data_IF_611655378354
#
_entry.id   IF_611655378354
#
_cell.length_a   1.000
_cell.length_b   1.000
_cell.length_c   1.000
_cell.angle_alpha   90.00
_cell.angle_beta   90.00
_cell.angle_gamma   90.00
#
_symmetry.space_group_name_H-M   'P 1'
#
loop_
_entity.id
_entity.type
_entity.pdbx_description
1 polymer ?
#
# COMPACT_ATOMS: atom_id res chain seq x y z
N UNK A 1 61.85 38.42 33.89
CA UNK A 1 60.54 37.59 35.00
C UNK A 1 59.77 36.94 33.37
N UNK A 2 59.20 35.56 33.98
CA UNK A 2 58.75 34.69 33.02
C UNK A 2 56.94 34.90 33.44
N UNK A 3 56.19 35.14 32.30
CA UNK A 3 54.91 35.41 32.48
C UNK A 3 54.75 33.58 32.37
N UNK A 4 53.52 33.49 33.71
CA UNK A 4 52.96 32.34 33.46
C UNK A 4 51.78 32.14 32.56
N UNK A 5 51.68 30.77 32.08
CA UNK A 5 51.12 30.82 31.00
C UNK A 5 49.59 29.75 31.77
N UNK A 6 48.45 30.04 31.84
CA UNK A 6 47.25 29.80 32.33
C UNK A 6 47.41 28.38 31.41
N UNK A 7 47.30 26.58 32.15
CA UNK A 7 47.25 25.97 31.54
C UNK A 7 45.66 25.25 31.93
N UNK A 8 45.22 25.21 30.51
CA UNK A 8 43.79 24.80 30.12
C UNK A 8 44.08 23.41 30.37
N UNK A 9 43.21 22.77 31.52
CA UNK A 9 43.02 21.66 31.57
C UNK A 9 41.73 21.13 30.59
N UNK A 10 42.05 20.20 29.78
CA UNK A 10 41.26 20.04 28.31
C UNK A 10 40.67 18.59 29.58
N UNK A 11 39.54 19.09 29.94
CA UNK A 11 38.25 17.68 30.28
C UNK A 11 38.06 17.15 28.81
N UNK A 12 38.31 16.00 28.89
CA UNK A 12 38.01 15.26 27.83
C UNK A 12 36.43 15.15 27.86
N UNK A 13 36.31 16.12 26.57
CA UNK A 13 35.01 15.85 26.25
C UNK A 13 34.07 14.78 26.11
N UNK A 14 33.28 13.93 26.50
CA UNK A 14 32.90 12.92 26.52
C UNK A 14 32.03 13.15 25.08
N UNK A 15 32.33 12.88 24.03
CA UNK A 15 31.66 13.01 23.13
C UNK A 15 31.37 11.65 22.46
N UNK A 16 30.48 10.84 23.45
CA UNK A 16 29.48 10.23 22.91
C UNK A 16 28.21 10.49 22.60
N UNK A 17 28.83 10.60 20.80
CA UNK A 17 27.60 10.90 20.02
C UNK A 17 26.59 9.41 20.51
N UNK A 18 25.94 9.49 20.89
CA UNK A 18 25.03 8.44 21.34
C UNK A 18 24.71 7.87 20.20
N UNK A 19 25.69 6.45 19.82
CA UNK A 19 25.21 5.74 18.82
C UNK A 19 24.11 5.07 19.09
N UNK A 20 22.74 5.36 18.59
CA UNK A 20 21.77 4.89 18.89
C UNK A 20 21.89 3.57 17.98
N UNK A 21 21.98 2.47 19.05
CA UNK A 21 22.31 1.14 18.65
C UNK A 21 22.04 1.14 17.14
N UNK A 22 22.34 0.10 16.50
CA UNK A 22 21.42 -0.12 15.26
C UNK A 22 20.28 -1.10 15.47
N UNK A 23 19.17 -0.33 14.68
CA UNK A 23 17.65 -0.96 14.86
C UNK A 23 17.66 -2.88 15.08
N UNK A 24 17.63 -3.27 15.98
CA UNK A 24 17.47 -4.43 16.49
C UNK A 24 15.88 -5.59 16.00
N UNK A 25 15.64 -6.78 15.24
CA UNK A 25 14.59 -6.93 15.86
C UNK A 25 14.10 -7.28 17.12
N UNK A 26 14.66 -7.18 17.85
CA UNK A 26 13.84 -7.20 19.53
C UNK A 26 12.99 -5.72 19.70
N UNK A 27 13.98 -4.94 19.36
CA UNK A 27 13.29 -3.25 19.64
C UNK A 27 12.11 -3.28 18.91
N UNK A 28 12.05 -3.79 17.55
CA UNK A 28 10.75 -3.72 16.34
C UNK A 28 9.44 -4.76 17.49
N UNK A 29 10.00 -5.48 17.33
CA UNK A 29 8.82 -6.25 18.38
C UNK A 29 8.33 -6.33 20.02
N UNK A 30 9.23 -5.14 20.70
CA UNK A 30 8.62 -4.69 21.85
C UNK A 30 7.75 -3.36 21.16
N UNK A 31 7.95 -2.89 20.61
CA UNK A 31 7.71 -1.56 19.87
C UNK A 31 6.19 -1.84 19.17
N UNK A 32 5.60 -3.42 18.98
CA UNK A 32 4.40 -3.79 18.10
C UNK A 32 3.61 -4.46 19.39
N UNK A 33 4.42 -5.07 20.66
CA UNK A 33 3.77 -5.09 21.70
C UNK A 33 2.83 -4.34 22.44
N UNK A 34 3.74 -3.04 22.71
CA UNK A 34 3.25 -1.96 22.80
C UNK A 34 2.00 -1.10 22.41
N UNK A 35 2.00 -0.93 21.29
CA UNK A 35 1.16 -0.56 20.30
C UNK A 35 -0.12 -1.44 20.43
N UNK A 36 0.06 -2.83 20.42
CA UNK A 36 -1.51 -3.69 20.44
C UNK A 36 -1.80 -3.22 22.02
N UNK A 37 -0.69 -3.02 23.05
CA UNK A 37 -1.62 -3.05 24.42
C UNK A 37 -2.10 -1.50 24.43
N UNK A 38 -1.36 -0.23 23.63
CA UNK A 38 -2.34 1.08 23.49
C UNK A 38 -3.37 0.31 23.16
N UNK A 39 -3.61 -0.14 21.80
CA UNK A 39 -5.00 -0.53 20.66
C UNK A 39 -6.24 -1.04 22.50
N UNK A 40 -5.52 -1.97 22.86
CA UNK A 40 -6.22 -2.50 24.21
C UNK A 40 -7.27 -1.69 24.66
N UNK A 41 -6.01 -0.90 25.72
CA UNK A 41 -6.47 0.28 26.38
C UNK A 41 -7.47 1.29 25.88
N UNK A 42 -7.15 1.64 24.68
CA UNK A 42 -7.91 2.86 23.72
C UNK A 42 -9.45 2.46 23.86
N UNK A 43 -9.90 0.87 23.82
CA UNK A 43 -10.98 0.56 23.99
C UNK A 43 -11.24 0.05 22.57
N UNK A 44 -10.06 -1.01 22.01
CA UNK A 44 -10.12 -1.85 20.88
C UNK A 44 -10.24 -1.39 19.54
N UNK A 45 -10.31 -2.30 18.12
CA UNK A 45 -11.07 -2.14 17.21
C UNK A 45 -12.47 -2.22 17.22
N UNK A 46 -13.54 -1.70 16.86
CA UNK A 46 -15.28 -1.63 16.73
C UNK A 46 -15.58 -3.15 17.16
N UNK A 47 -14.81 -4.23 16.88
CA UNK A 47 -15.18 -5.57 17.09
C UNK A 47 -15.58 -6.36 18.49
N UNK A 48 -15.21 -5.35 19.78
CA UNK A 48 -15.79 -5.70 21.04
C UNK A 48 -17.39 -6.06 21.26
N UNK A 49 -18.18 -6.76 21.17
CA UNK A 49 -19.17 -7.02 21.36
C UNK A 49 -20.31 -6.23 22.05
N UNK A 50 -21.58 -5.95 21.80
CA UNK A 50 -22.58 -5.42 22.12
C UNK A 50 -22.93 -6.14 24.11
N UNK A 51 -22.61 -6.57 23.97
CA UNK A 51 -22.75 -7.74 25.30
C UNK A 51 -22.69 -7.53 26.53
N UNK A 52 -21.30 -7.03 26.76
CA UNK A 52 -20.50 -6.57 28.04
C UNK A 52 -20.51 -5.41 28.02
N UNK A 53 -21.45 -4.76 28.83
CA UNK A 53 -21.21 -3.32 29.90
C UNK A 53 -20.05 -3.64 30.62
N UNK A 54 -18.88 -3.37 29.83
CA UNK A 54 -17.81 -2.35 30.00
C UNK A 54 -18.37 -1.16 31.10
N UNK A 55 -17.86 -0.81 32.13
CA UNK A 55 -18.17 0.63 32.84
C UNK A 55 -17.46 1.58 32.51
N UNK A 56 -17.03 1.55 31.15
CA UNK A 56 -16.09 2.77 30.41
C UNK A 56 -17.10 3.36 29.78
N UNK A 57 -18.50 4.11 29.83
CA UNK A 57 -19.25 4.49 28.89
C UNK A 57 -18.91 5.52 27.91
N UNK A 58 -17.65 4.99 27.54
CA UNK A 58 -16.55 5.95 26.51
C UNK A 58 -16.38 5.01 25.51
N UNK A 59 -16.72 5.62 23.98
CA UNK A 59 -16.35 4.93 22.58
C UNK A 59 -14.72 5.08 22.60
N UNK A 60 -14.68 4.09 21.58
CA UNK A 60 -12.88 4.30 21.51
C UNK A 60 -12.02 5.22 21.42
N UNK A 61 -10.95 5.80 22.18
CA UNK A 61 -10.11 6.96 22.68
C UNK A 61 -9.76 6.83 21.40
N UNK A 62 -9.80 8.51 20.65
CA UNK A 62 -9.43 8.41 19.70
C UNK A 62 -7.89 8.58 19.52
N UNK A 63 -7.46 9.77 20.65
CA UNK A 63 -6.12 9.86 20.63
C UNK A 63 -5.26 8.40 21.18
N UNK A 64 -5.43 7.91 21.53
CA UNK A 64 -4.54 5.99 22.10
C UNK A 64 -4.83 5.49 20.69
N UNK A 65 -6.26 5.45 20.01
CA UNK A 65 -6.19 4.71 19.14
C UNK A 65 -4.82 5.35 17.30
N UNK A 66 -4.33 6.62 17.61
CA UNK A 66 -3.87 6.92 16.56
C UNK A 66 -2.76 7.31 17.55
N UNK A 67 -2.22 6.81 18.75
CA UNK A 67 -0.97 6.59 19.18
C UNK A 67 -0.74 5.13 19.23
N UNK A 68 -1.63 4.54 18.67
CA UNK A 68 -1.02 2.65 18.44
C UNK A 68 -0.97 2.57 17.11
N UNK A 69 -1.45 3.42 16.42
CA UNK A 69 -1.21 3.82 14.99
C UNK A 69 0.25 3.70 14.80
N UNK A 70 0.77 5.33 15.17
CA UNK A 70 1.74 5.48 14.94
C UNK A 70 3.20 4.87 15.73
N UNK A 71 2.96 4.33 17.02
CA UNK A 71 3.15 3.15 17.36
C UNK A 71 3.50 2.13 17.00
N UNK A 72 2.98 1.33 16.00
CA UNK A 72 2.75 0.49 15.37
C UNK A 72 3.27 0.59 13.81
N UNK A 73 2.94 2.08 13.28
CA UNK A 73 3.90 2.47 12.17
C UNK A 73 5.65 2.61 12.60
N UNK A 74 6.05 3.02 14.29
CA UNK A 74 7.33 3.12 14.24
C UNK A 74 7.84 1.90 14.33
N UNK A 75 7.44 0.68 15.28
CA UNK A 75 7.78 -0.27 14.71
C UNK A 75 8.02 -1.31 13.64
N UNK A 76 7.15 -0.87 12.67
CA UNK A 76 7.00 -1.63 11.09
C UNK A 76 8.51 -0.52 10.32
N UNK A 77 8.99 0.52 10.77
CA UNK A 77 9.83 1.08 10.46
C UNK A 77 11.64 0.84 10.68
N UNK A 78 11.29 0.10 11.78
CA UNK A 78 12.33 -0.54 12.77
C UNK A 78 12.25 -1.21 11.78
N UNK A 79 11.37 -2.42 12.04
CA UNK A 79 11.40 -3.92 11.30
C UNK A 79 12.26 -3.76 9.89
N UNK A 80 11.50 -2.67 9.23
CA UNK A 80 12.07 -2.87 7.52
C UNK A 80 13.24 -1.97 7.68
N UNK A 81 14.38 -1.08 8.47
CA UNK A 81 15.69 -1.14 8.92
C UNK A 81 16.74 -2.48 8.94
N UNK A 82 15.63 -3.19 9.68
CA UNK A 82 16.52 -4.37 10.33
C UNK A 82 16.62 -5.16 8.96
N UNK A 83 15.59 -5.03 8.38
CA UNK A 83 15.87 -6.31 6.81
C UNK A 83 15.90 -5.24 5.29
N UNK A 84 17.00 -6.09 4.73
CA UNK A 84 17.74 -5.78 3.98
C UNK A 84 16.43 -6.09 2.45
N UNK A 85 15.54 -6.51 2.20
CA UNK A 85 14.33 -6.62 1.38
C UNK A 85 12.98 -6.57 1.08
N UNK A 86 12.84 -5.51 2.40
CA UNK A 86 11.75 -5.29 3.03
C UNK A 86 10.71 -4.49 1.38
N UNK A 87 11.33 -3.71 1.22
CA UNK A 87 10.43 -3.15 0.02
C UNK A 87 10.00 -4.09 -1.27
N UNK A 88 10.62 -5.42 -1.18
CA UNK A 88 10.29 -6.40 -2.30
C UNK A 88 9.10 -7.47 -1.52
N UNK A 89 9.11 -7.18 -0.64
CA UNK A 89 7.71 -8.26 0.22
C UNK A 89 6.71 -8.43 -0.14
N UNK A 90 5.88 -9.59 -0.25
CA UNK A 90 4.79 -9.40 -1.15
C UNK A 90 3.74 -9.72 0.52
N UNK A 91 4.40 -10.21 1.44
CA UNK A 91 3.77 -10.21 2.91
C UNK A 91 4.63 -9.16 4.00
N UNK A 92 3.84 -8.26 4.66
CA UNK A 92 4.43 -7.53 5.53
C UNK A 92 3.71 -8.06 6.75
N UNK A 93 3.89 -8.90 7.99
CA UNK A 93 3.78 -9.26 9.21
C UNK A 93 2.47 -8.17 9.86
N UNK A 94 2.58 -7.34 9.39
CA UNK A 94 2.07 -6.00 10.55
C UNK A 94 0.88 -5.36 9.66
N UNK A 95 1.49 -5.05 8.49
CA UNK A 95 1.33 -4.10 7.43
C UNK A 95 -0.49 -3.95 7.49
N UNK A 96 -1.06 -5.06 7.07
CA UNK A 96 -2.75 -5.37 7.13
C UNK A 96 -3.20 -4.95 9.04
N UNK A 97 -2.70 -5.14 9.52
CA UNK A 97 -2.89 -4.61 10.40
C UNK A 97 -3.09 -2.99 11.20
N UNK A 98 -2.03 -2.42 10.55
CA UNK A 98 -2.23 -1.08 10.25
C UNK A 98 -3.22 -0.30 9.46
N UNK A 99 -3.06 -0.97 8.19
CA UNK A 99 -4.19 -0.67 7.20
C UNK A 99 -5.31 -0.73 7.84
N UNK A 100 -6.34 -2.03 8.60
CA UNK A 100 -7.31 -1.70 9.35
C UNK A 100 -7.63 -0.63 10.17
N UNK A 101 -6.33 -0.56 11.05
CA UNK A 101 -6.37 0.73 12.24
C UNK A 101 -6.47 2.63 11.40
N UNK A 102 -5.76 2.05 10.29
CA UNK A 102 -5.64 3.39 9.77
C UNK A 102 -7.17 3.60 8.59
N UNK A 103 -7.77 2.67 8.85
CA UNK A 103 -9.13 2.75 7.71
C UNK A 103 -10.22 3.46 9.12
N UNK A 104 -10.16 2.65 10.35
CA UNK A 104 -10.92 2.53 11.48
C UNK A 104 -10.64 4.22 12.11
N UNK A 105 -9.52 4.60 11.82
CA UNK A 105 -9.09 6.01 12.68
C UNK A 105 -9.60 6.99 11.72
N UNK A 106 -9.08 6.71 10.13
CA UNK A 106 -10.08 7.77 9.32
C UNK A 106 -9.01 8.45 8.67
N UNK A 107 -9.52 9.75 8.41
CA UNK A 107 -8.71 10.95 7.79
C UNK A 107 -6.94 11.19 8.50
N UNK A 108 -7.11 11.34 9.73
CA UNK A 108 -5.96 11.47 10.32
C UNK A 108 -4.76 10.80 9.92
N UNK A 109 -5.69 9.60 9.83
CA UNK A 109 -4.66 8.41 10.01
C UNK A 109 -3.90 8.15 8.35
N UNK A 110 -5.07 8.49 7.72
CA UNK A 110 -4.58 8.27 5.80
C UNK A 110 -3.79 9.55 5.89
N UNK A 111 -4.10 10.99 6.21
CA UNK A 111 -2.99 12.08 5.86
C UNK A 111 -1.19 11.56 6.37
N UNK A 112 -1.43 10.95 7.43
CA UNK A 112 0.20 10.19 8.21
C UNK A 112 0.62 9.79 6.83
N UNK A 113 -0.34 8.82 6.42
CA UNK A 113 -0.14 7.94 5.41
C UNK A 113 0.22 8.18 4.04
N UNK A 114 -0.22 9.46 3.53
CA UNK A 114 -0.13 10.28 2.37
C UNK A 114 1.55 10.48 2.86
N UNK A 115 1.81 10.99 3.36
CA UNK A 115 3.28 11.75 3.85
C UNK A 115 4.49 10.89 4.09
N UNK A 116 4.29 9.54 4.46
CA UNK A 116 5.23 8.53 5.03
C UNK A 116 5.28 7.38 4.48
N UNK A 117 4.19 6.91 3.56
CA UNK A 117 3.97 5.46 3.71
C UNK A 117 5.21 4.82 3.01
N UNK A 118 5.98 5.55 1.84
CA UNK A 118 7.54 4.87 1.40
C UNK A 118 8.42 4.88 2.81
N UNK A 119 7.86 4.93 3.78
CA UNK A 119 9.55 4.65 5.05
C UNK A 119 8.73 3.14 6.03
N UNK A 120 7.80 2.82 5.17
CA UNK A 120 6.88 1.74 6.11
C UNK A 120 6.36 0.64 5.12
N UNK A 121 5.29 1.15 4.42
CA UNK A 121 4.96 0.06 2.76
C UNK A 121 5.65 -0.23 1.78
N UNK A 122 4.74 -1.35 1.22
CA UNK A 122 5.87 -1.11 -0.34
C UNK A 122 4.72 -0.33 -0.94
N UNK A 123 4.89 -0.39 -2.29
CA UNK A 123 4.13 0.62 -3.40
C UNK A 123 2.61 -0.19 -3.12
N UNK A 124 2.61 -1.42 -3.53
CA UNK A 124 1.39 -2.01 -3.69
C UNK A 124 0.69 -2.18 -2.40
N UNK A 125 1.25 -2.60 -0.87
CA UNK A 125 0.45 -2.20 -0.01
C UNK A 125 -0.41 -0.89 0.26
N UNK A 126 0.59 0.36 -0.15
CA UNK A 126 0.20 1.69 -0.31
C UNK A 126 -0.90 1.98 -1.53
N UNK A 127 -1.10 1.50 -2.72
CA UNK A 127 -1.99 1.40 -3.52
C UNK A 127 -3.06 0.27 -2.63
N UNK A 128 -3.16 -0.82 -2.57
CA UNK A 128 -4.22 -1.12 -1.39
C UNK A 128 -5.22 -0.32 -0.44
N UNK A 129 -4.22 0.09 0.23
CA UNK A 129 -4.44 1.10 1.29
C UNK A 129 -5.80 2.09 0.87
N UNK A 130 -5.27 2.97 -0.34
CA UNK A 130 -5.59 3.91 -1.27
C UNK A 130 -7.42 3.79 -2.06
N UNK A 131 -7.01 2.46 -2.58
CA UNK A 131 -8.25 1.71 -3.03
C UNK A 131 -8.88 1.41 -1.95
N UNK A 132 -8.77 0.79 -0.54
CA UNK A 132 -9.84 0.96 0.85
C UNK A 132 -10.24 2.26 0.80
N UNK A 133 -9.52 3.25 1.22
CA UNK A 133 -9.80 4.47 1.15
C UNK A 133 -10.84 5.08 0.65
N UNK A 134 -10.57 5.04 -0.55
CA UNK A 134 -11.39 5.35 -1.46
C UNK A 134 -12.72 5.01 -1.61
N UNK A 135 -13.01 3.61 -1.06
CA UNK A 135 -14.27 2.88 -0.99
C UNK A 135 -15.06 3.51 0.47
N UNK A 136 -14.73 4.43 1.22
CA UNK A 136 -15.33 5.15 2.46
C UNK A 136 -15.98 5.72 2.30
N UNK A 137 -17.33 6.06 3.06
CA UNK A 137 -18.34 7.00 3.46
C UNK A 137 -17.94 8.07 3.58
N UNK A 138 -16.74 8.75 4.34
CA UNK A 138 -15.93 9.90 4.84
C UNK A 138 -15.34 10.16 3.36
N UNK A 139 -16.60 11.65 2.90
CA UNK A 139 -15.11 12.86 1.82
C UNK A 139 -13.85 12.53 1.74
N UNK A 140 -13.38 13.14 3.30
CA UNK A 140 -12.38 13.34 3.64
C UNK A 140 -11.23 12.13 3.58
N UNK A 141 -11.68 10.95 4.15
CA UNK A 141 -10.98 9.86 3.83
C UNK A 141 -10.84 9.58 2.03
N UNK A 142 -11.67 9.16 1.50
CA UNK A 142 -11.46 9.32 0.01
C UNK A 142 -10.69 10.42 -1.12
N UNK A 143 -10.61 11.69 -0.47
CA UNK A 143 -10.06 12.81 -1.04
C UNK A 143 -8.21 12.39 -0.61
N UNK A 144 -8.09 12.13 0.78
CA UNK A 144 -6.83 11.28 0.94
C UNK A 144 -6.23 10.24 0.29
N UNK A 145 -7.25 9.05 0.18
CA UNK A 145 -7.13 8.07 -0.64
C UNK A 145 -6.57 8.07 -1.82
N UNK A 146 -7.10 9.35 -2.75
CA UNK A 146 -6.69 9.68 -3.90
C UNK A 146 -5.67 10.67 -3.90
N UNK A 147 -5.42 11.31 -2.99
CA UNK A 147 -4.09 11.65 -2.74
C UNK A 147 -2.53 10.67 -2.39
N UNK A 148 -2.90 10.04 -1.77
CA UNK A 148 -1.97 8.52 -1.79
C UNK A 148 -2.08 7.46 -2.84
N UNK A 149 -3.33 7.42 -3.48
CA UNK A 149 -2.70 7.29 -5.08
C UNK A 149 -1.94 7.66 -6.02
N UNK A 150 -1.84 8.86 -5.97
CA UNK A 150 -1.26 10.12 -6.86
C UNK A 150 0.18 9.73 -6.20
N UNK A 151 0.61 9.28 -5.06
CA UNK A 151 2.29 9.31 -4.53
C UNK A 151 2.19 8.27 -4.64
N UNK A 152 1.42 7.34 -4.68
CA UNK A 152 2.06 5.92 -5.53
C UNK A 152 2.56 5.36 -6.49
N UNK A 153 1.83 6.48 -7.66
CA UNK A 153 1.89 6.11 -9.11
C UNK A 153 3.73 6.56 -9.89
N UNK A 154 4.10 7.40 -8.77
CA UNK A 154 5.70 7.99 -8.85
C UNK A 154 6.40 6.90 -9.15
N UNK A 155 5.79 5.72 -8.46
CA UNK A 155 6.39 3.93 -8.50
C UNK A 155 6.00 2.99 -9.17
N UNK A 156 5.04 3.63 -10.28
CA UNK A 156 4.13 3.02 -11.05
C UNK A 156 5.28 1.36 -11.74
N UNK A 157 6.33 1.66 -11.70
CA UNK A 157 7.12 0.42 -12.12
C UNK A 157 7.07 -0.67 -11.23
N UNK A 158 6.72 -0.28 -9.98
CA UNK A 158 6.97 -1.17 -8.59
C UNK A 158 5.24 -1.73 -8.29
N UNK A 159 4.32 -1.43 -9.48
CA UNK A 159 3.00 -1.92 -9.22
C UNK A 159 2.35 -2.71 -10.15
N UNK A 160 1.47 -3.65 -9.78
CA UNK A 160 1.08 -4.41 -10.83
C UNK A 160 0.08 -3.72 -12.16
N UNK A 161 -0.40 -3.92 -13.16
CA UNK A 161 -1.49 -3.32 -13.54
C UNK A 161 -2.21 -2.82 -13.28
N UNK A 162 -3.07 -3.60 -12.67
CA UNK A 162 -5.03 -3.05 -12.24
C UNK A 162 -4.51 -2.26 -10.69
N UNK A 163 -3.45 -2.62 -10.02
CA UNK A 163 -3.59 -1.66 -9.19
C UNK A 163 -2.74 -0.11 -9.64
N UNK A 164 -2.15 0.13 -10.89
CA UNK A 164 -1.72 1.27 -11.49
C UNK A 164 -3.29 1.66 -12.26
N UNK A 165 -3.91 0.64 -13.28
CA UNK A 165 -4.85 1.70 -13.28
C UNK A 165 -5.96 1.82 -12.88
N UNK A 166 -6.08 1.07 -11.32
CA UNK A 166 -7.65 1.55 -10.20
C UNK A 166 -6.70 3.23 -9.50
N UNK A 167 -5.64 3.15 -9.09
CA UNK A 167 -5.19 4.31 -8.69
C UNK A 167 -5.06 5.44 -10.21
N UNK A 168 -4.78 5.46 -11.14
CA UNK A 168 -5.62 6.10 -12.24
C UNK A 168 -6.93 6.71 -12.36
N UNK A 169 -8.26 5.49 -11.88
CA UNK A 169 -9.14 6.14 -11.86
C UNK A 169 -9.19 7.21 -10.86
N UNK A 170 -8.91 6.47 -9.32
CA UNK A 170 -8.91 7.29 -8.77
C UNK A 170 -8.80 8.63 -8.16
N UNK A 171 -7.34 9.10 -9.09
CA UNK A 171 -6.85 10.08 -9.67
C UNK A 171 -8.23 11.02 -10.56
N UNK A 172 -8.17 10.14 -11.51
CA UNK A 172 -9.91 11.16 -12.22
C UNK A 172 -10.74 11.29 -11.28
N UNK A 173 -11.22 10.57 -10.62
CA UNK A 173 -12.85 10.51 -9.76
C UNK A 173 -12.31 11.86 -8.79
N UNK A 174 -11.23 12.53 -8.24
CA UNK A 174 -10.71 13.92 -8.11
C UNK A 174 -10.53 14.54 -8.41
N UNK A 175 -10.66 14.33 -9.79
CA UNK A 175 -10.92 15.78 -10.73
C UNK A 175 -9.00 16.05 -11.71
N UNK A 176 -9.59 16.59 -12.59
CA UNK A 176 -8.79 17.46 -13.79
C UNK A 176 -7.28 17.20 -13.42
N UNK A 177 -7.55 18.36 -12.38
CA UNK A 177 -5.73 18.81 -11.65
C UNK A 177 -5.05 17.33 -11.01
N UNK A 178 -5.96 16.53 -10.61
CA UNK A 178 -4.99 15.44 -9.32
C UNK A 178 -4.52 14.29 -10.92
N UNK A 179 -5.33 14.33 -11.92
CA UNK A 179 -5.32 13.28 -13.36
C UNK A 179 -4.31 14.02 -13.97
N UNK A 180 -4.17 15.05 -14.10
CA UNK A 180 -2.85 15.59 -14.62
C UNK A 180 -1.72 15.24 -14.32
N UNK A 181 -1.53 15.17 -12.96
CA UNK A 181 -0.85 14.89 -12.27
C UNK A 181 -0.03 13.35 -11.64
N UNK A 182 -0.82 12.82 -11.51
CA UNK A 182 -1.24 11.12 -11.81
C UNK A 182 -0.68 11.05 -13.28
N UNK A 183 -1.01 11.53 -14.97
CA UNK A 183 -0.17 11.25 -16.16
C UNK A 183 1.33 11.70 -15.87
N UNK A 184 1.77 12.68 -15.88
CA UNK A 184 2.72 12.97 -15.54
C UNK A 184 3.88 12.64 -14.72
N UNK A 185 3.22 11.87 -13.19
CA UNK A 185 4.07 10.76 -12.62
C UNK A 185 4.37 9.55 -13.33
N UNK A 186 3.27 9.11 -14.01
CA UNK A 186 3.55 8.08 -14.80
C UNK A 186 4.35 7.83 -15.94
N UNK A 187 4.38 9.58 -16.17
CA UNK A 187 5.23 9.26 -17.89
C UNK A 187 6.77 9.66 -17.48
N UNK A 188 6.86 9.97 -15.91
CA UNK A 188 8.44 10.31 -15.73
C UNK A 188 8.59 8.83 -15.06
N UNK A 189 8.06 8.08 -14.38
CA UNK A 189 8.19 6.58 -13.78
C UNK A 189 8.81 5.95 -14.73
N UNK A 190 7.46 5.75 -16.00
CA UNK A 190 8.49 5.11 -17.38
C UNK A 190 9.34 5.85 -18.35
N UNK A 191 9.96 6.80 -17.91
CA UNK A 191 11.29 7.33 -18.24
C UNK A 191 12.32 7.11 -17.54
N UNK A 192 12.06 6.19 -16.05
CA UNK A 192 13.55 5.66 -15.14
C UNK A 192 13.46 4.21 -15.40
N UNK A 193 12.29 3.85 -15.35
CA UNK A 193 11.66 2.23 -14.98
C UNK A 193 11.10 1.56 -16.00
N UNK A 194 11.27 0.57 -16.42
CA UNK A 194 9.95 -0.01 -17.18
C UNK A 194 8.83 -0.09 -16.39
N UNK A 195 7.61 0.26 -16.92
CA UNK A 195 6.20 0.17 -16.19
C UNK A 195 5.57 -0.47 -17.22
N UNK A 196 4.33 -1.13 -16.88
CA UNK A 196 3.53 -1.59 -17.93
C UNK A 196 2.82 -1.11 -18.90
N UNK A 197 3.06 -1.02 -19.92
CA UNK A 197 2.26 -0.47 -21.04
C UNK A 197 1.09 -0.33 -20.84
N UNK A 198 0.06 -0.83 -20.52
CA UNK A 198 -1.53 -1.08 -20.08
C UNK A 198 -1.49 0.26 -19.12
N UNK A 199 -0.88 0.54 -18.55
CA UNK A 199 -0.88 1.64 -17.50
C UNK A 199 -0.36 2.77 -18.32
N UNK A 200 0.19 3.00 -18.99
CA UNK A 200 0.90 4.16 -19.83
C UNK A 200 -0.51 4.14 -20.81
N UNK A 201 -0.90 2.97 -21.51
CA UNK A 201 -2.02 3.75 -22.31
C UNK A 201 -3.33 3.87 -21.63
N UNK A 202 -3.75 3.51 -20.30
CA UNK A 202 -4.71 3.61 -19.61
C UNK A 202 -4.48 5.18 -18.82
N UNK A 203 -3.78 6.00 -18.86
CA UNK A 203 -3.04 7.22 -18.31
C UNK A 203 -3.55 7.96 -19.82
N UNK A 204 -3.08 7.84 -20.96
CA UNK A 204 -3.08 8.63 -22.24
C UNK A 204 -4.76 8.78 -22.33
N UNK A 205 -5.53 7.39 -22.23
CA UNK A 205 -6.69 7.42 -22.83
C UNK A 205 -7.76 8.18 -21.53
N UNK A 206 -7.48 8.37 -20.46
CA UNK A 206 -8.28 8.59 -19.43
C UNK A 206 -7.80 10.27 -19.46
N UNK A 207 -6.68 10.74 -20.22
CA UNK A 207 -6.49 12.12 -20.19
C UNK A 207 -7.11 12.63 -21.48
N UNK A 208 -7.03 11.51 -22.62
CA UNK A 208 -7.36 12.56 -24.01
C UNK A 208 -9.59 12.20 -23.65
N UNK A 209 -10.03 11.59 -22.44
CA UNK A 209 -11.42 12.24 -22.31
C UNK A 209 -11.70 13.00 -21.90
N UNK A 210 -10.86 13.33 -21.03
CA UNK A 210 -10.83 14.93 -20.30
C UNK A 210 -10.90 15.86 -20.72
N UNK A 211 -10.23 16.04 -21.69
CA UNK A 211 -9.65 17.24 -22.45
C UNK A 211 -10.79 17.17 -23.85
N UNK A 212 -10.99 15.97 -24.15
CA UNK A 212 -12.46 15.94 -25.69
C UNK A 212 -13.58 16.51 -24.82
N UNK A 213 -13.82 16.65 -23.40
CA UNK A 213 -15.28 16.87 -22.67
C UNK A 213 -14.82 18.56 -22.32
N UNK A 214 -13.53 19.19 -22.55
CA UNK A 214 -13.55 20.55 -22.15
C UNK A 214 -13.83 21.11 -23.40
N UNK A 215 -13.54 20.77 -24.96
CA UNK A 215 -13.65 21.28 -25.99
C UNK A 215 -15.30 21.68 -25.81
N UNK A 216 -16.14 22.90 -25.89
CA UNK A 216 -17.01 23.65 -26.26
C UNK A 216 -17.37 22.91 -27.66
N UNK A 217 -18.55 22.45 -28.16
CA UNK A 217 -19.24 22.16 -29.63
C UNK A 217 -19.17 22.84 -30.68
N UNK A 218 -17.60 23.32 -30.98
CA UNK A 218 -17.38 23.84 -31.76
C UNK A 218 -16.62 22.35 -32.51
N UNK A 219 -17.47 21.59 -33.48
CA UNK A 219 -18.02 21.69 -34.84
C UNK A 219 -19.24 20.79 -34.88
N UNK A 220 -20.52 22.03 -34.20
CA UNK A 220 -21.62 21.01 -35.26
C UNK A 220 -21.13 21.46 -36.84
N UNK A 221 -21.03 20.02 -37.31
CA UNK A 221 -21.07 20.05 -38.42
C UNK A 221 -21.61 21.26 -40.09
N UNK A 222 -20.99 22.27 -40.34
CA UNK A 222 -22.21 23.21 -41.35
C UNK A 222 -22.73 21.36 -41.87
N UNK A 223 -23.79 21.54 -42.07
CA UNK A 223 -24.63 20.48 -42.89
C UNK A 223 -23.88 20.48 -44.24
N UNK A 224 -23.51 19.60 -44.81
CA UNK A 224 -22.94 19.87 -46.32
C UNK A 224 -24.40 19.42 -46.92
N UNK A 225 -25.15 20.18 -47.36
CA UNK A 225 -26.21 20.59 -47.96
C UNK A 225 -25.20 19.20 -49.38
N UNK A 226 -26.00 18.85 -49.48
CA UNK A 226 -26.10 17.53 -50.81
C UNK A 226 -25.94 18.62 -52.39
N UNK A 227 -24.86 18.80 -52.95
CA UNK A 227 -24.15 19.62 -53.55
C UNK A 227 -23.12 20.26 -54.08
N UNK A 228 -22.01 19.46 -54.20
CA UNK A 228 -20.91 19.60 -55.18
C UNK A 228 -20.39 18.13 -55.13
N UNK A 229 -20.09 17.70 -56.50
CA UNK A 229 -19.24 16.83 -57.04
C UNK A 229 -17.68 17.12 -56.84
N UNK A 230 -17.22 15.98 -56.51
CA UNK A 230 -15.60 15.69 -57.00
C UNK A 230 -14.66 16.66 -56.13
N UNK A 231 -13.72 15.14 -55.28
CA UNK A 231 -12.62 14.62 -55.16
C UNK A 231 -12.24 13.34 -54.46
N UNK A 232 -12.36 12.15 -55.30
CA UNK A 232 -12.27 10.90 -54.47
C UNK A 232 -10.44 10.99 -54.09
N UNK A 233 -10.36 10.61 -53.37
CA UNK A 233 -8.70 10.24 -52.67
C UNK A 233 -8.39 8.80 -54.07
N UNK A 234 -6.81 8.85 -54.37
CA UNK A 234 -6.78 7.78 -55.26
C UNK A 234 -6.49 6.51 -54.65
N UNK A 235 -6.26 6.70 -53.59
CA UNK A 235 -5.80 5.36 -52.88
C UNK A 235 -7.07 4.54 -52.15
N UNK A 236 -8.57 4.75 -52.06
CA UNK A 236 -9.21 3.96 -51.92
C UNK A 236 -10.20 3.05 -52.95
N UNK A 237 -9.72 3.87 -54.41
CA UNK A 237 -10.50 2.71 -55.29
C UNK A 237 -9.75 1.18 -55.93
N UNK A 238 -7.76 1.43 -55.40
CA UNK A 238 -7.41 0.41 -55.33
C UNK A 238 -7.51 -1.06 -54.79
N UNK A 239 -7.92 -0.79 -53.44
CA UNK A 239 -8.05 -1.51 -52.49
C UNK A 239 -9.27 -2.34 -53.10
N UNK A 240 -10.76 -1.23 -52.91
CA UNK A 240 -11.65 -2.33 -53.34
C UNK A 240 -12.25 -2.92 -54.96
N UNK A 241 -11.09 -2.66 -55.76
CA UNK A 241 -11.38 -3.81 -57.12
C UNK A 241 -10.26 -5.12 -56.90
N UNK A 242 -9.39 -4.75 -55.58
CA UNK A 242 -8.90 -6.21 -55.79
C UNK A 242 -9.43 -7.07 -54.73
N UNK A 243 -10.56 -6.93 -54.24
CA UNK A 243 -10.93 -7.48 -52.99
C UNK A 243 -12.29 -8.59 -54.44
N UNK A 244 -12.67 -7.52 -55.14
CA UNK A 244 -14.07 -8.01 -55.82
C UNK A 244 -13.55 -9.26 -57.07
N UNK A 245 -12.13 -9.50 -57.46
CA UNK A 245 -11.77 -10.61 -57.74
C UNK A 245 -11.50 -12.01 -57.36
N UNK A 246 -11.28 -12.12 -56.33
CA UNK A 246 -10.82 -12.99 -55.23
C UNK A 246 -12.29 -13.92 -55.30
N UNK A 247 -13.76 -13.73 -55.39
CA UNK A 247 -15.10 -13.96 -54.87
C UNK A 247 -15.50 -14.61 -55.70
N UNK A 248 -14.96 -14.43 -57.03
CA UNK A 248 -15.73 -14.98 -58.07
C UNK A 248 -15.09 -16.53 -59.06
N UNK A 249 -14.31 -17.19 -58.29
CA UNK A 249 -13.80 -18.37 -58.85
C UNK A 249 -13.38 -19.25 -57.40
N UNK A 250 -14.34 -19.74 -57.13
CA UNK A 250 -14.41 -21.17 -56.59
C UNK A 250 -16.01 -21.85 -56.55
N UNK A 251 -16.34 -22.66 -57.30
CA UNK A 251 -17.62 -23.42 -57.36
C UNK A 251 -16.94 -24.49 -57.24
N UNK A 252 -17.36 -25.59 -56.70
CA UNK A 252 -17.49 -27.09 -56.91
C UNK A 252 -16.56 -27.39 -56.67
N UNK A 253 -16.67 -28.59 -55.47
CA UNK A 253 -15.26 -29.81 -54.89
C UNK A 253 -15.66 -30.10 -54.10
N UNK A 254 -16.19 -31.52 -53.83
CA UNK A 254 -16.58 -32.13 -52.12
C UNK A 254 -15.26 -32.64 -51.93
N UNK A 255 -15.03 -33.00 -50.36
CA UNK A 255 -14.14 -34.42 -50.12
C UNK A 255 -13.99 -33.81 -48.45
N UNK A 256 -13.73 -34.59 -47.59
CA UNK A 256 -13.26 -34.90 -46.61
C UNK A 256 -13.31 -34.63 -45.09
N UNK A 257 -13.65 -34.89 -44.81
CA UNK A 257 -13.44 -34.27 -42.68
C UNK A 257 -12.35 -35.27 -42.32
N UNK A 258 -11.66 -34.19 -41.20
CA UNK A 258 -10.61 -34.73 -40.56
C UNK A 258 -10.83 -34.58 -38.86
N UNK A 259 -10.85 -35.30 -37.91
CA UNK A 259 -11.26 -35.83 -36.67
C UNK A 259 -11.09 -34.92 -35.67
N UNK A 260 -11.63 -34.68 -34.31
CA UNK A 260 -11.95 -33.55 -33.58
C UNK A 260 -11.31 -33.41 -32.28
N UNK A 261 -9.92 -33.05 -32.04
CA UNK A 261 -8.96 -32.95 -30.92
C UNK A 261 -9.88 -32.49 -29.58
N UNK A 262 -9.52 -33.73 -28.52
CA UNK A 262 -10.07 -33.27 -27.46
C UNK A 262 -8.80 -32.23 -26.86
N UNK A 263 -9.20 -31.49 -26.10
CA UNK A 263 -8.45 -30.37 -25.19
C UNK A 263 -9.35 -29.37 -24.40
N UNK A 264 -10.15 -29.58 -23.39
CA UNK A 264 -10.25 -28.40 -22.69
C UNK A 264 -9.34 -27.82 -21.68
N UNK A 265 -9.78 -26.69 -21.42
CA UNK A 265 -8.50 -26.14 -20.14
C UNK A 265 -9.51 -26.50 -19.24
N UNK A 266 -8.26 -27.50 -18.06
CA UNK A 266 -8.53 -27.28 -16.54
C UNK A 266 -9.15 -26.02 -15.63
N UNK A 267 -9.85 -26.13 -15.16
CA UNK A 267 -10.56 -24.93 -14.37
C UNK A 267 -9.48 -24.51 -13.17
N UNK A 268 -9.17 -23.40 -13.29
CA UNK A 268 -8.68 -22.65 -11.88
C UNK A 268 -9.19 -22.55 -10.54
N UNK A 269 -9.22 -23.29 -9.76
CA UNK A 269 -9.90 -23.15 -8.29
C UNK A 269 -8.71 -21.65 -7.56
N UNK A 270 -9.58 -20.47 -6.65
CA UNK A 270 -9.49 -20.16 -5.98
C UNK A 270 -8.39 -20.57 -4.54
N UNK A 271 -7.73 -20.20 -3.63
CA UNK A 271 -7.73 -20.73 -2.27
C UNK A 271 -8.60 -19.42 -1.61
N UNK A 272 -9.16 -20.14 -0.99
CA UNK A 272 -9.98 -19.28 0.19
C UNK A 272 -8.88 -18.77 1.45
N UNK A 273 -8.70 -17.18 1.06
CA UNK A 273 -8.12 -16.91 2.68
C UNK A 273 -9.33 -16.44 3.63
N UNK A 274 -9.60 -16.95 4.34
CA UNK A 274 -10.27 -16.87 5.83
C UNK A 274 -9.41 -17.43 6.39
N UNK A 275 -8.35 -16.69 7.07
CA UNK A 275 -7.81 -17.01 8.49
C UNK A 275 -8.80 -15.97 9.49
N UNK A 276 -9.54 -15.84 9.85
CA UNK A 276 -9.41 -14.74 11.29
C UNK A 276 -8.97 -15.32 12.74
N UNK A 277 -8.38 -14.51 13.15
CA UNK A 277 -7.43 -14.72 14.60
C UNK A 277 -8.00 -16.03 14.99
N UNK A 278 -7.85 -17.24 15.20
CA UNK A 278 -7.54 -18.11 16.49
C UNK A 278 -6.44 -17.99 17.36
N UNK A 279 -6.58 -17.86 18.36
CA UNK A 279 -5.23 -17.50 19.30
C UNK A 279 -4.63 -19.05 19.63
N UNK A 280 -3.27 -18.76 20.07
CA UNK A 280 -3.20 -19.69 21.02
C UNK A 280 -1.63 -20.45 20.15
N UNK A 281 -0.58 -20.48 19.40
CA UNK A 281 0.61 -21.51 19.82
C UNK A 281 1.77 -20.77 20.51
N UNK A 282 1.65 -21.82 21.45
CA UNK A 282 2.89 -21.61 22.25
C UNK A 282 4.33 -22.37 21.81
N UNK A 283 5.58 -21.47 21.52
CA UNK A 283 6.52 -22.63 20.99
C UNK A 283 7.11 -22.51 22.34
N UNK A 284 7.05 -24.16 22.46
CA UNK A 284 7.96 -25.03 23.83
C UNK A 284 9.39 -24.03 23.25
N UNK A 285 10.17 -24.11 24.40
CA UNK A 285 11.85 -24.08 24.74
C UNK A 285 12.34 -25.20 24.67
N UNK A 286 13.09 -25.62 23.42
CA UNK A 286 14.22 -27.30 23.59
C UNK A 286 14.77 -26.99 24.08
N UNK A 287 15.25 -27.75 25.18
CA UNK A 287 16.95 -27.35 26.20
C UNK A 287 18.12 -28.25 25.38
N UNK A 288 19.14 -27.45 25.71
CA UNK A 288 20.51 -27.44 25.69
C UNK A 288 20.71 -28.10 27.42
N UNK A 289 21.47 -28.93 27.38
CA UNK A 289 21.88 -29.57 28.46
C UNK A 289 23.27 -29.34 28.84
N UNK A 290 23.56 -28.45 29.87
CA UNK A 290 24.80 -29.27 31.26
C UNK A 290 24.83 -29.04 32.27
N UNK A 291 24.88 -30.08 33.05
CA UNK A 291 25.63 -30.15 34.74
C UNK A 291 24.55 -29.92 35.82
N UNK A 292 24.10 -31.44 36.11
CA UNK A 292 23.30 -31.18 37.27
C UNK A 292 25.08 -31.78 38.39
N UNK A 293 24.83 -30.85 39.84
CA UNK A 293 25.44 -31.20 40.94
C UNK A 293 24.48 -30.46 42.25
N UNK A 294 24.24 -31.22 43.13
CA UNK A 294 22.83 -31.06 43.82
C UNK A 294 22.99 -29.93 45.44
N UNK A 295 21.39 -29.93 45.60
CA UNK A 295 20.98 -28.98 46.51
C UNK A 295 21.69 -29.77 47.98
N UNK A 296 21.85 -29.05 48.81
CA UNK A 296 21.43 -28.57 50.62
C UNK A 296 20.84 -27.38 50.59
N UNK A 297 20.11 -26.97 51.63
CA UNK A 297 19.23 -25.92 52.06
C UNK A 297 19.40 -24.95 53.08
N UNK A 298 18.59 -24.04 52.85
CA UNK A 298 18.72 -22.97 54.27
C UNK A 298 19.14 -21.81 54.03
N UNK A 299 18.04 -20.94 54.33
CA UNK A 299 17.93 -19.87 55.00
C UNK A 299 16.65 -18.73 54.68
N UNK A 300 15.56 -18.73 55.40
CA UNK A 300 15.23 -17.71 56.27
C UNK A 300 13.72 -16.32 55.16
N UNK A 301 12.79 -16.88 54.94
CA UNK A 301 11.85 -15.84 54.84
C UNK A 301 11.86 -14.63 56.13
N UNK A 302 12.11 -13.62 55.76
CA UNK A 302 12.00 -12.52 57.16
C UNK A 302 11.10 -11.28 56.35
N UNK A 303 9.72 -11.39 56.81
CA UNK A 303 8.86 -10.16 56.62
C UNK A 303 9.47 -9.27 57.37
N UNK A 304 9.39 -8.16 56.98
CA UNK A 304 9.55 -6.88 57.77
C UNK A 304 9.45 -5.62 56.75
N UNK A 305 8.37 -4.99 56.22
CA UNK A 305 8.67 -3.50 55.97
C UNK A 305 7.61 -2.75 56.75
N UNK A 306 7.77 -1.95 57.49
CA UNK A 306 6.60 -1.18 58.29
C UNK A 306 6.69 -0.03 57.47
N UNK A 307 5.28 0.26 57.58
CA UNK A 307 4.54 1.57 57.08
C UNK A 307 4.53 2.96 57.73
N UNK A 308 5.40 4.25 57.11
CA UNK A 308 4.98 5.50 57.70
C UNK A 308 4.26 5.96 57.11
N UNK A 309 3.18 6.29 57.67
CA UNK A 309 2.31 7.82 57.64
C UNK A 309 2.87 8.33 58.79
N UNK A 310 3.00 9.66 58.55
CA UNK A 310 3.30 10.69 59.68
C UNK A 310 3.93 12.02 59.10
#
# INVERSE_FOLDING_TARGET
MRTTGFNHQNFPRNNKKSRTSPPCEAHSHYMVQLAKKILAEAGGDDSSSVFIHAPNNHGPHRKLLMCSFLTGLYALGLNNKASHNWTSRTYSTHSGCLTQQALSIGAAALSVMKDTWSLHFTPSEAASLADKAGNLSDPSCVDLGAELALSVLAQSHALSCSEGIRALEQCKDKGHSALEKAVAAVEEASTREEVFPEIQFRASHLWAETVCRDDPPFLQHPSFSAGSSHSLNPFYHAAAMMQQQAAAHVGGGGGSAPPPLHGGPPPVQPPMLRQGWRGEEGWKESPSSSNAVPLRPSMHLSHSAPNLKG
#
